data_IF_976577086720
#
_entry.id   IF_976577086720
#
_cell.length_a   1.000
_cell.length_b   1.000
_cell.length_c   1.000
_cell.angle_alpha   90.00
_cell.angle_beta   90.00
_cell.angle_gamma   90.00
#
_symmetry.space_group_name_H-M   'P 1'
#
loop_
_entity.id
_entity.type
_entity.pdbx_description
1 polymer ?
#
# COMPACT_ATOMS: atom_id res chain seq x y z
N UNK A 1 -9.21 -16.75 -7.97
CA UNK A 1 -8.82 -15.98 -7.12
C UNK A 1 -8.27 -14.54 -7.52
N UNK A 2 -8.41 -13.66 -6.33
CA UNK A 2 -8.78 -11.88 -6.30
C UNK A 2 -7.24 -11.64 -5.53
N UNK A 3 -6.52 -10.58 -6.18
CA UNK A 3 -5.72 -9.96 -5.31
C UNK A 3 -6.17 -8.26 -5.48
N UNK A 4 -6.14 -7.71 -3.86
CA UNK A 4 -6.62 -6.07 -3.95
C UNK A 4 -5.15 -5.65 -3.49
N UNK A 5 -5.29 -4.81 -4.04
CA UNK A 5 -3.88 -3.50 -3.83
C UNK A 5 -4.74 -1.96 -3.60
N UNK A 6 -4.39 -1.51 -1.83
CA UNK A 6 -4.64 -0.39 -1.36
C UNK A 6 -3.51 0.76 -1.14
N UNK A 7 -3.22 1.42 -2.08
CA UNK A 7 -1.68 2.76 -1.45
C UNK A 7 -2.34 3.94 -0.94
N UNK A 8 -2.33 3.64 0.39
CA UNK A 8 -2.43 4.67 0.79
C UNK A 8 -2.13 5.88 0.82
N UNK A 9 -2.10 7.06 2.09
CA UNK A 9 -0.92 7.91 2.16
C UNK A 9 0.04 7.53 3.35
N UNK A 10 -0.72 6.74 4.52
CA UNK A 10 0.49 5.89 5.06
C UNK A 10 1.05 4.52 5.12
N UNK A 11 0.59 3.64 4.48
CA UNK A 11 0.67 2.33 4.02
C UNK A 11 0.43 1.80 2.63
N UNK A 12 0.91 0.77 2.09
CA UNK A 12 0.42 0.21 0.85
C UNK A 12 -0.18 -1.45 1.87
N UNK A 13 -1.27 -1.70 1.20
CA UNK A 13 -2.27 -2.96 1.76
C UNK A 13 -2.07 -3.75 0.36
N UNK A 14 -2.02 -5.24 0.48
CA UNK A 14 -2.49 -6.11 -0.70
C UNK A 14 -3.46 -6.61 0.49
N UNK A 15 -4.47 -7.37 -0.32
CA UNK A 15 -5.14 -8.84 0.20
C UNK A 15 -5.76 -9.12 -0.42
N UNK A 16 -5.64 -10.69 -0.50
CA UNK A 16 -5.86 -12.01 -1.00
C UNK A 16 -7.23 -12.88 -0.47
N UNK A 17 -8.14 -12.49 -1.81
CA UNK A 17 -9.56 -13.12 -1.78
C UNK A 17 -9.19 -14.54 -2.19
N UNK A 18 -10.37 -15.29 -1.79
CA UNK A 18 -10.82 -16.53 -2.44
C UNK A 18 -11.88 -15.77 -3.54
N UNK A 19 -12.42 -17.60 -4.65
CA UNK A 19 -13.77 -16.98 -4.90
C UNK A 19 -14.63 -17.23 -4.58
N UNK A 20 -15.07 -17.07 -3.59
CA UNK A 20 -16.53 -17.27 -2.55
C UNK A 20 -16.41 -15.60 -1.91
N UNK A 21 -15.31 -14.35 -1.99
CA UNK A 21 -14.84 -13.42 -1.72
C UNK A 21 -14.41 -13.34 -0.42
N UNK A 22 -13.62 -14.31 0.66
CA UNK A 22 -13.80 -14.44 1.59
C UNK A 22 -11.74 -13.95 1.42
N UNK A 23 -11.57 -13.40 2.55
CA UNK A 23 -10.25 -12.94 2.64
C UNK A 23 -9.20 -13.70 3.03
N UNK A 24 -8.33 -14.41 2.38
CA UNK A 24 -7.01 -15.79 2.49
C UNK A 24 -6.27 -15.24 3.60
N UNK A 25 -5.24 -13.56 3.06
CA UNK A 25 -4.46 -13.52 3.45
C UNK A 25 -4.18 -11.92 3.28
N UNK A 26 -3.59 -10.77 4.10
CA UNK A 26 -3.66 -10.00 4.44
C UNK A 26 -1.80 -9.45 4.25
N UNK A 27 -1.61 -8.84 4.02
CA UNK A 27 0.12 -7.84 3.47
C UNK A 27 -0.06 -6.43 3.99
N UNK A 28 0.80 -5.70 4.76
CA UNK A 28 1.13 -4.38 4.58
C UNK A 28 2.21 -3.90 5.11
N UNK A 29 2.31 -2.81 4.14
CA UNK A 29 3.78 -1.55 4.97
C UNK A 29 3.17 -0.54 4.64
N UNK A 30 3.77 0.21 5.91
CA UNK A 30 3.63 1.65 6.30
C UNK A 30 4.98 2.68 5.10
N UNK A 31 4.63 3.33 4.95
CA UNK A 31 6.06 4.67 4.81
C UNK A 31 5.89 5.94 5.21
N UNK A 32 6.58 6.45 5.06
CA UNK A 32 6.69 8.35 5.45
C UNK A 32 6.14 8.92 4.19
N UNK A 33 5.99 10.05 4.75
CA UNK A 33 5.53 11.35 3.71
C UNK A 33 6.68 12.20 4.00
N UNK A 34 7.14 13.21 2.70
CA UNK A 34 7.69 14.07 2.77
C UNK A 34 7.54 15.25 3.08
N UNK A 35 7.71 15.66 4.99
CA UNK A 35 7.60 17.12 5.21
C UNK A 35 8.46 18.20 4.64
N UNK A 36 7.61 19.03 3.78
CA UNK A 36 8.39 20.59 3.07
C UNK A 36 7.98 21.38 3.80
N UNK A 37 8.30 22.52 3.35
CA UNK A 37 8.24 23.76 4.30
C UNK A 37 6.34 24.15 4.04
N UNK A 38 6.16 24.95 4.99
CA UNK A 38 4.49 25.34 5.06
C UNK A 38 3.78 24.17 4.89
N UNK A 39 2.68 24.34 4.64
CA UNK A 39 1.45 22.90 4.41
C UNK A 39 1.97 21.90 3.36
N UNK A 40 3.15 22.25 2.71
CA UNK A 40 3.47 21.17 1.75
C UNK A 40 3.50 19.49 2.21
N UNK A 41 3.01 18.88 1.62
CA UNK A 41 3.32 16.82 1.89
C UNK A 41 3.34 16.41 0.82
N UNK A 42 4.59 15.90 0.35
CA UNK A 42 4.87 15.01 -0.80
C UNK A 42 5.05 13.75 -0.50
N UNK A 43 5.25 12.78 -1.93
CA UNK A 43 5.65 11.58 -1.68
C UNK A 43 6.58 10.71 -2.70
N UNK A 44 7.17 10.12 -2.69
CA UNK A 44 8.13 9.29 -3.34
C UNK A 44 7.53 8.25 -4.29
N UNK A 45 6.98 8.29 -5.42
CA UNK A 45 6.15 7.30 -5.83
C UNK A 45 6.82 5.99 -6.29
N UNK A 46 8.15 5.42 -6.41
CA UNK A 46 9.22 4.50 -5.95
C UNK A 46 9.04 3.92 -4.37
N UNK A 47 8.46 4.54 -3.66
CA UNK A 47 8.16 4.36 -2.28
C UNK A 47 7.02 3.29 -2.56
N UNK A 48 5.95 3.68 -3.52
CA UNK A 48 4.69 3.00 -3.41
C UNK A 48 4.88 1.81 -4.05
N UNK A 49 5.46 1.82 -5.46
CA UNK A 49 5.87 0.55 -5.93
C UNK A 49 6.92 -0.37 -5.35
N UNK A 50 8.04 0.33 -4.22
CA UNK A 50 8.16 -1.05 -3.36
C UNK A 50 7.32 -1.25 -2.70
N UNK A 51 6.73 -0.56 -2.18
CA UNK A 51 5.62 -1.00 -1.47
C UNK A 51 4.68 -2.19 -1.59
N UNK A 52 4.21 -1.75 -3.06
CA UNK A 52 3.58 -3.43 -3.80
C UNK A 52 4.30 -4.62 -3.83
N UNK A 53 5.66 -4.51 -4.00
CA UNK A 53 6.32 -5.54 -4.16
C UNK A 53 6.74 -6.22 -2.84
N UNK A 54 6.61 -5.66 -1.86
CA UNK A 54 6.20 -5.87 -0.44
C UNK A 54 5.53 -6.45 -0.01
N UNK A 55 4.47 -6.56 -0.24
CA UNK A 55 3.06 -6.79 0.15
C UNK A 55 2.30 -7.47 -0.95
N UNK A 56 3.05 -7.84 -2.17
CA UNK A 56 2.59 -9.29 -2.87
C UNK A 56 3.88 -10.27 -3.00
#
# INVERSE_FOLDING_TARGET
MITVIDVGTTSCKTSFFNEKGYIKSIAYREYDNIYLSGSNVEQNPKVWFKSVLETM
#
